data_IF_726317523019
#
_entry.id   IF_726317523019
#
_cell.length_a   1.000
_cell.length_b   1.000
_cell.length_c   1.000
_cell.angle_alpha   90.00
_cell.angle_beta   90.00
_cell.angle_gamma   90.00
#
_symmetry.space_group_name_H-M   'P 1'
#
loop_
_entity.id
_entity.type
_entity.pdbx_description
1 polymer ?
#
# COMPACT_ATOMS: atom_id res chain seq x y z
N UNK A 1 -30.54 -9.50 57.29
CA UNK A 1 -30.96 -9.25 55.59
C UNK A 1 -30.36 -8.12 55.11
N UNK A 2 -29.77 -7.17 56.22
CA UNK A 2 -29.46 -5.85 55.45
C UNK A 2 -27.81 -5.90 54.94
N UNK A 3 -27.12 -7.30 55.90
CA UNK A 3 -25.98 -7.56 55.48
C UNK A 3 -25.79 -8.40 54.12
N UNK A 4 -26.93 -9.61 53.91
CA UNK A 4 -26.70 -10.16 52.59
C UNK A 4 -26.89 -9.27 51.49
N UNK A 5 -28.03 -8.10 51.57
CA UNK A 5 -28.20 -7.61 50.95
C UNK A 5 -26.43 -5.99 50.08
N UNK A 6 -25.70 -6.42 51.39
CA UNK A 6 -25.14 -5.36 51.20
C UNK A 6 -23.55 -6.27 50.33
N UNK A 7 -23.95 -7.44 50.58
CA UNK A 7 -22.45 -8.79 50.24
C UNK A 7 -22.52 -8.64 48.90
N UNK A 8 -24.56 -8.56 48.17
CA UNK A 8 -24.71 -8.91 46.55
C UNK A 8 -24.38 -7.92 45.62
N UNK A 9 -24.32 -6.58 46.40
CA UNK A 9 -23.73 -5.27 45.76
C UNK A 9 -22.49 -5.45 45.56
N UNK A 10 -21.50 -5.55 46.68
CA UNK A 10 -20.32 -5.53 46.77
C UNK A 10 -19.66 -7.05 45.57
N UNK A 11 -20.39 -7.93 45.61
CA UNK A 11 -19.88 -8.70 44.46
C UNK A 11 -20.26 -8.93 43.03
N UNK A 12 -21.42 -7.89 42.82
CA UNK A 12 -21.72 -7.59 41.17
C UNK A 12 -20.66 -6.52 40.58
N UNK A 13 -20.27 -5.74 41.85
CA UNK A 13 -19.72 -4.39 41.68
C UNK A 13 -18.41 -5.14 41.28
N UNK A 14 -17.76 -6.25 42.15
CA UNK A 14 -16.77 -6.55 41.75
C UNK A 14 -16.78 -7.57 40.61
N UNK A 15 -17.65 -7.90 40.16
CA UNK A 15 -17.88 -9.21 38.89
C UNK A 15 -17.49 -7.99 37.56
N UNK A 16 -18.32 -6.91 37.22
CA UNK A 16 -18.51 -5.84 36.72
C UNK A 16 -16.72 -5.54 36.52
N UNK A 17 -16.13 -5.07 37.35
CA UNK A 17 -15.15 -4.68 37.71
C UNK A 17 -13.95 -5.60 37.25
N UNK A 18 -14.34 -6.71 37.17
CA UNK A 18 -13.30 -7.74 36.67
C UNK A 18 -13.20 -7.58 35.44
N UNK A 19 -14.69 -8.09 35.04
CA UNK A 19 -14.91 -8.07 33.16
C UNK A 19 -14.23 -6.97 32.30
N UNK A 20 -14.94 -5.45 32.66
CA UNK A 20 -14.54 -4.53 32.81
C UNK A 20 -12.82 -4.29 32.20
N UNK A 21 -11.81 -4.75 33.64
CA UNK A 21 -10.69 -4.77 33.66
C UNK A 21 -9.88 -5.81 32.38
N UNK A 22 -10.80 -6.77 32.33
CA UNK A 22 -10.41 -8.16 31.77
C UNK A 22 -10.39 -7.78 30.28
N UNK A 23 -11.23 -7.18 29.83
CA UNK A 23 -11.29 -6.57 28.58
C UNK A 23 -10.67 -5.34 28.12
N UNK A 24 -10.44 -4.47 28.82
CA UNK A 24 -9.32 -3.13 28.67
C UNK A 24 -7.55 -4.15 29.00
N UNK A 25 -7.65 -5.25 29.53
CA UNK A 25 -6.34 -5.89 29.29
C UNK A 25 -6.05 -6.46 27.97
N UNK A 26 -6.91 -7.24 27.95
CA UNK A 26 -6.82 -8.02 26.66
C UNK A 26 -6.74 -6.99 25.12
N UNK A 27 -7.38 -5.77 25.31
CA UNK A 27 -7.36 -4.87 24.62
C UNK A 27 -6.02 -4.12 24.47
N UNK A 28 -5.79 -3.64 25.30
CA UNK A 28 -4.34 -3.21 25.78
C UNK A 28 -3.21 -4.21 25.33
N UNK A 29 -3.25 -5.11 25.41
CA UNK A 29 -2.19 -6.19 25.35
C UNK A 29 -2.64 -6.60 24.08
N UNK A 30 -3.10 -6.58 23.29
CA UNK A 30 -3.33 -6.82 21.39
C UNK A 30 -2.43 -5.59 20.90
N UNK A 31 -2.75 -3.85 21.39
CA UNK A 31 -2.25 -2.91 21.13
C UNK A 31 -0.82 -2.98 21.06
N UNK A 32 -0.35 -2.92 22.67
CA UNK A 32 0.88 -3.48 22.48
C UNK A 32 1.70 -4.46 22.02
N UNK A 33 1.63 -5.54 21.64
CA UNK A 33 1.64 -6.79 20.58
C UNK A 33 1.82 -6.40 19.39
N UNK A 34 0.63 -5.41 18.82
CA UNK A 34 0.86 -4.66 17.39
C UNK A 34 1.59 -3.78 17.07
N UNK A 35 1.85 -3.29 18.25
CA UNK A 35 3.09 -2.20 17.90
C UNK A 35 4.37 -2.65 18.25
N UNK A 36 4.77 -3.60 19.32
CA UNK A 36 6.12 -4.57 19.15
C UNK A 36 5.71 -5.03 17.75
N UNK A 37 5.26 -6.03 17.61
CA UNK A 37 5.57 -6.91 16.40
C UNK A 37 5.67 -6.01 15.10
N UNK A 38 4.98 -4.64 14.98
CA UNK A 38 5.49 -3.46 13.67
C UNK A 38 6.40 -2.95 14.06
N UNK A 39 7.52 -2.54 14.98
CA UNK A 39 8.42 -2.10 15.13
C UNK A 39 9.55 -3.23 15.03
N UNK A 40 9.50 -4.47 15.07
CA UNK A 40 10.47 -5.30 14.45
C UNK A 40 10.23 -6.02 13.07
N UNK A 41 9.12 -5.54 12.43
CA UNK A 41 9.42 -5.71 11.25
C UNK A 41 9.69 -4.50 10.47
N UNK A 42 9.42 -3.02 10.75
CA UNK A 42 10.39 -2.19 10.45
C UNK A 42 12.14 -2.27 10.24
N UNK A 43 12.27 -2.92 11.84
CA UNK A 43 13.82 -2.87 11.99
C UNK A 43 14.29 -4.26 10.92
N UNK A 44 13.47 -5.57 10.58
CA UNK A 44 13.93 -6.32 9.87
C UNK A 44 14.01 -6.18 8.63
N UNK A 45 12.82 -5.41 8.28
CA UNK A 45 12.85 -4.20 6.78
C UNK A 45 13.81 -3.16 6.51
N UNK A 46 14.61 -2.88 7.80
CA UNK A 46 16.02 -2.04 7.07
C UNK A 46 16.97 -3.02 7.09
N UNK A 47 17.64 -4.08 8.14
CA UNK A 47 18.30 -4.99 8.02
C UNK A 47 18.13 -5.70 6.12
N UNK A 48 17.25 -5.68 5.92
CA UNK A 48 16.59 -6.67 4.51
C UNK A 48 17.27 -4.92 3.41
N UNK A 49 16.79 -3.90 3.48
CA UNK A 49 17.45 -2.85 3.32
C UNK A 49 18.91 -2.87 2.40
N UNK A 50 19.61 -3.25 3.77
CA UNK A 50 21.47 -3.29 3.61
C UNK A 50 21.98 -4.30 2.75
N UNK A 51 21.07 -5.66 3.13
CA UNK A 51 21.55 -6.82 2.54
C UNK A 51 21.28 -6.19 0.60
N UNK A 52 20.32 -5.82 0.35
CA UNK A 52 19.68 -5.35 -0.92
C UNK A 52 21.18 -4.33 -1.39
N UNK A 53 21.16 -2.96 -0.66
CA UNK A 53 22.13 -2.21 -1.24
C UNK A 53 23.76 -2.91 -1.42
N UNK A 54 23.93 -3.91 -0.66
CA UNK A 54 24.92 -4.75 -0.42
C UNK A 54 26.10 -4.33 0.46
N UNK A 55 25.52 -3.56 1.44
CA UNK A 55 26.09 -3.18 2.38
C UNK A 55 26.26 -3.88 4.11
N UNK A 56 25.16 -5.42 4.01
CA UNK A 56 25.23 -6.42 4.84
C UNK A 56 25.34 -7.51 4.25
N UNK A 57 26.10 -8.73 4.65
CA UNK A 57 25.94 -10.25 3.56
C UNK A 57 24.48 -10.47 4.71
N UNK A 58 23.61 -11.68 3.45
CA UNK A 58 22.95 -11.69 3.64
C UNK A 58 22.73 -12.44 5.26
N UNK A 59 23.60 -13.43 5.39
CA UNK A 59 23.95 -14.34 7.03
C UNK A 59 24.22 -13.45 7.77
N UNK A 60 24.62 -12.08 7.99
CA UNK A 60 24.72 -11.23 8.56
C UNK A 60 24.20 -10.67 9.18
N UNK A 61 23.01 -9.90 8.47
CA UNK A 61 21.63 -9.69 8.62
C UNK A 61 20.43 -10.92 9.15
N UNK A 62 20.27 -12.01 8.98
CA UNK A 62 19.76 -12.95 9.77
C UNK A 62 20.83 -13.28 11.40
N UNK A 63 21.50 -13.15 11.57
CA UNK A 63 21.95 -13.44 12.80
C UNK A 63 21.99 -11.65 13.82
N UNK A 64 22.12 -11.27 13.22
CA UNK A 64 21.76 -9.30 13.55
C UNK A 64 20.15 -9.37 13.69
N UNK A 65 19.21 -10.06 12.99
CA UNK A 65 17.85 -10.35 13.56
C UNK A 65 18.06 -11.06 14.54
N UNK A 66 18.45 -12.25 15.04
CA UNK A 66 18.39 -13.38 15.21
C UNK A 66 18.51 -12.04 17.36
N UNK A 67 19.88 -11.54 17.18
CA UNK A 67 20.01 -11.32 18.30
C UNK A 67 18.93 -10.36 18.66
N UNK A 68 18.82 -9.18 18.07
CA UNK A 68 17.49 -8.49 18.37
C UNK A 68 15.95 -8.60 18.56
N UNK A 69 15.37 -10.21 18.05
CA UNK A 69 14.36 -10.66 18.39
C UNK A 69 14.23 -11.34 19.85
N UNK A 70 15.70 -12.22 20.09
CA UNK A 70 15.50 -12.93 20.92
C UNK A 70 16.63 -12.69 21.87
N UNK A 71 17.54 -12.27 21.36
CA UNK A 71 18.73 -11.88 22.19
C UNK A 71 19.98 -12.55 22.29
N UNK A 72 21.30 -11.92 22.52
CA UNK A 72 21.91 -13.41 22.21
C UNK A 72 22.40 -14.41 22.93
N UNK A 73 23.14 -15.17 22.38
CA UNK A 73 23.78 -16.69 22.94
C UNK A 73 24.27 -16.71 23.93
N UNK A 74 23.67 -17.30 24.90
CA UNK A 74 24.98 -17.56 26.53
C UNK A 74 25.51 -18.96 26.21
N UNK A 75 26.61 -19.09 27.06
CA UNK A 75 27.56 -19.78 27.31
C UNK A 75 26.65 -21.57 27.74
N UNK A 76 25.43 -21.33 28.03
CA UNK A 76 24.45 -22.67 28.43
C UNK A 76 23.83 -22.89 27.09
N UNK A 77 23.89 -22.35 25.96
CA UNK A 77 23.03 -22.34 24.93
C UNK A 77 21.78 -21.59 24.67
N UNK A 78 21.25 -21.48 26.20
CA UNK A 78 19.83 -20.76 25.97
C UNK A 78 20.58 -19.03 25.58
N UNK A 79 19.15 -18.17 25.29
CA UNK A 79 19.11 -16.99 24.86
C UNK A 79 19.15 -15.94 26.09
N UNK A 80 19.84 -14.48 26.07
CA UNK A 80 19.06 -13.66 27.51
C UNK A 80 18.06 -12.55 26.32
N UNK A 81 17.18 -12.99 27.41
CA UNK A 81 15.97 -12.17 26.55
C UNK A 81 15.73 -10.70 27.56
N UNK A 82 16.56 -10.51 28.59
CA UNK A 82 16.47 -9.24 28.73
C UNK A 82 17.83 -8.36 27.82
N UNK A 83 18.38 -8.92 27.04
CA UNK A 83 19.02 -7.73 25.75
C UNK A 83 18.04 -7.79 24.65
N UNK A 84 17.03 -9.03 24.49
CA UNK A 84 16.16 -8.72 23.46
C UNK A 84 15.61 -7.44 23.37
N UNK A 85 15.52 -6.63 21.83
CA UNK A 85 14.84 -5.23 21.99
C UNK A 85 13.03 -5.23 22.24
N UNK A 86 12.58 -6.35 21.93
CA UNK A 86 11.11 -6.59 21.97
C UNK A 86 10.34 -7.71 22.69
N UNK A 87 9.14 -6.80 22.80
CA UNK A 87 8.84 -7.86 24.06
C UNK A 87 8.68 -9.27 24.63
N UNK A 88 9.64 -9.87 25.40
CA UNK A 88 10.15 -10.87 26.28
C UNK A 88 9.78 -10.73 27.66
N UNK A 89 8.56 -11.14 28.35
CA UNK A 89 8.49 -11.36 29.84
C UNK A 89 8.22 -12.59 29.79
N UNK A 90 9.32 -12.34 31.09
CA UNK A 90 9.26 -14.22 31.44
C UNK A 90 8.85 -15.58 30.94
N UNK A 91 8.16 -15.78 30.13
CA UNK A 91 7.84 -16.99 29.56
C UNK A 91 6.59 -16.60 28.30
N UNK A 92 6.47 -15.60 27.45
CA UNK A 92 5.71 -15.36 26.89
C UNK A 92 6.41 -14.49 25.68
N UNK A 93 7.24 -15.19 24.94
CA UNK A 93 8.53 -14.80 24.20
C UNK A 93 7.60 -14.88 22.76
N UNK A 94 7.54 -13.98 21.67
CA UNK A 94 7.47 -14.69 20.30
C UNK A 94 8.48 -15.48 19.56
N UNK A 95 8.24 -16.07 18.57
CA UNK A 95 9.31 -17.07 18.08
C UNK A 95 9.28 -16.44 16.19
N UNK A 96 9.84 -15.88 15.46
CA UNK A 96 9.70 -15.91 13.75
C UNK A 96 10.35 -17.69 13.20
N UNK A 97 9.38 -17.94 12.52
CA UNK A 97 9.20 -19.12 11.58
C UNK A 97 9.19 -18.84 10.07
N UNK A 98 9.74 -19.63 9.56
CA UNK A 98 9.85 -19.87 8.57
C UNK A 98 8.47 -20.54 7.52
N UNK A 99 7.58 -20.20 6.61
CA UNK A 99 6.70 -20.30 5.45
C UNK A 99 6.53 -22.32 5.19
N UNK A 100 7.95 -22.95 6.00
CA UNK A 100 8.39 -24.47 6.02
C UNK A 100 7.59 -24.46 7.82
N UNK A 101 6.96 -24.00 8.60
CA UNK A 101 6.73 -23.47 9.98
C UNK A 101 8.17 -24.49 10.64
N UNK A 102 9.34 -23.61 10.10
CA UNK A 102 11.33 -23.69 10.85
C UNK A 102 10.71 -22.74 11.81
N UNK A 103 11.84 -22.78 12.97
CA UNK A 103 11.92 -21.76 13.49
C UNK A 103 13.30 -20.92 13.14
N UNK A 104 13.19 -19.71 12.74
CA UNK A 104 14.50 -19.17 12.85
C UNK A 104 14.86 -18.36 13.57
N UNK A 105 14.32 -17.94 14.95
CA UNK A 105 14.27 -17.26 15.85
C UNK A 105 13.41 -17.59 17.13
N UNK A 106 14.09 -18.54 18.09
CA UNK A 106 13.25 -18.40 18.99
C UNK A 106 13.91 -18.68 20.33
N UNK A 107 13.26 -18.05 21.68
CA UNK A 107 13.71 -17.38 22.70
C UNK A 107 14.27 -19.35 23.08
N UNK A 108 13.37 -20.51 23.54
CA UNK A 108 14.41 -21.40 23.54
C UNK A 108 14.60 -22.23 22.36
N UNK A 109 15.89 -23.09 22.59
CA UNK A 109 16.87 -23.12 21.97
C UNK A 109 16.01 -24.45 21.02
N UNK A 110 15.38 -24.04 20.08
CA UNK A 110 14.45 -24.75 19.10
C UNK A 110 14.83 -24.28 17.68
N UNK A 111 15.49 -23.43 17.69
CA UNK A 111 16.09 -22.72 16.27
C UNK A 111 16.87 -23.89 14.99
N UNK A 112 15.58 -24.04 13.88
CA UNK A 112 16.12 -25.51 12.81
C UNK A 112 14.71 -26.11 13.16
N UNK A 113 14.45 -26.53 14.08
CA UNK A 113 12.94 -27.50 14.20
C UNK A 113 11.68 -26.97 13.39
N UNK A 114 11.41 -28.10 13.35
CA UNK A 114 10.12 -28.10 12.45
C UNK A 114 9.10 -27.70 13.18
N UNK A 115 8.27 -27.03 13.59
CA UNK A 115 7.43 -27.24 14.93
C UNK A 115 5.65 -26.96 14.55
N UNK A 116 5.43 -26.96 13.04
CA UNK A 116 4.39 -26.97 12.19
C UNK A 116 3.05 -28.35 12.72
N UNK A 117 4.01 -29.49 13.25
CA UNK A 117 3.08 -30.81 14.13
C UNK A 117 2.85 -30.61 15.12
N UNK A 118 3.30 -29.30 15.70
CA UNK A 118 3.24 -29.32 17.36
C UNK A 118 1.68 -29.20 17.27
N UNK A 119 1.13 -29.79 18.45
CA UNK A 119 -0.04 -29.20 19.49
C UNK A 119 0.38 -28.92 20.69
N UNK A 120 -0.64 -27.98 21.13
CA UNK A 120 -0.82 -27.27 22.66
C UNK A 120 -1.31 -28.78 23.05
N UNK A 121 -1.78 -27.94 24.63
CA UNK A 121 -2.72 -29.12 25.52
C UNK A 121 -4.42 -29.13 25.07
N UNK A 122 -4.72 -28.51 24.26
CA UNK A 122 -5.77 -28.44 23.27
C UNK A 122 -5.78 -28.99 22.18
N UNK A 123 -4.89 -29.82 21.69
CA UNK A 123 -4.69 -30.34 20.71
C UNK A 123 -5.24 -29.36 19.58
N UNK A 124 -4.32 -28.45 19.23
CA UNK A 124 -4.40 -26.97 18.38
C UNK A 124 -3.02 -27.00 17.74
N UNK A 125 -3.17 -26.93 16.42
CA UNK A 125 -1.88 -26.41 15.53
C UNK A 125 -1.30 -24.70 15.16
N UNK A 126 -0.75 -24.52 16.69
CA UNK A 126 -1.21 -22.96 16.84
C UNK A 126 -0.33 -22.59 15.95
N UNK A 127 1.62 -22.93 15.39
CA UNK A 127 2.39 -22.43 14.11
C UNK A 127 1.45 -22.64 13.18
N UNK A 128 0.43 -23.63 12.68
CA UNK A 128 -0.44 -23.22 11.68
C UNK A 128 -1.01 -22.32 11.29
N UNK A 129 -1.92 -22.31 12.78
CA UNK A 129 -3.08 -21.16 12.62
C UNK A 129 -2.36 -19.73 12.57
N UNK A 130 -1.38 -19.70 13.54
CA UNK A 130 -0.44 -18.69 13.06
C UNK A 130 -0.19 -18.04 11.60
N UNK A 131 0.42 -18.97 11.20
CA UNK A 131 0.49 -18.64 9.17
C UNK A 131 -0.32 -18.51 8.53
N UNK A 132 -1.60 -19.11 8.76
CA UNK A 132 -2.85 -19.10 8.46
C UNK A 132 -3.21 -17.61 8.38
N UNK A 133 -3.02 -17.00 9.75
CA UNK A 133 -3.48 -15.56 10.42
C UNK A 133 -2.94 -14.66 9.71
N UNK A 134 -1.63 -14.82 9.53
CA UNK A 134 -0.75 -14.28 8.91
C UNK A 134 -0.90 -14.00 7.05
N UNK A 135 -1.25 -14.96 6.88
CA UNK A 135 -1.38 -14.81 5.03
C UNK A 135 -2.76 -14.09 4.86
N UNK A 136 -3.95 -14.67 5.93
CA UNK A 136 -5.42 -13.68 5.80
C UNK A 136 -4.80 -12.41 5.92
N UNK A 137 -4.16 -12.18 6.84
CA UNK A 137 -3.49 -10.38 7.22
C UNK A 137 -3.06 -10.01 5.37
N UNK A 138 -2.16 -10.05 4.86
CA UNK A 138 -1.35 -10.15 3.77
C UNK A 138 -2.35 -9.91 2.28
N UNK A 139 -3.33 -11.34 2.10
CA UNK A 139 -4.48 -10.81 1.10
C UNK A 139 -5.44 -9.27 1.85
N UNK A 140 -5.17 -8.84 2.83
CA UNK A 140 -6.27 -7.86 3.24
C UNK A 140 -5.45 -6.39 2.70
N UNK A 141 -4.03 -6.60 3.06
CA UNK A 141 -3.13 -5.82 2.56
C UNK A 141 -3.23 -5.75 0.44
N UNK A 142 -2.75 -6.72 0.14
CA UNK A 142 -3.21 -7.16 -1.37
C UNK A 142 -4.35 -6.63 -1.85
N UNK A 143 -5.25 -6.78 -1.36
CA UNK A 143 -7.19 -6.09 -2.04
C UNK A 143 -7.01 -4.64 -2.17
N UNK A 144 -6.45 -3.95 -0.84
CA UNK A 144 -6.23 -2.38 -0.39
C UNK A 144 -5.61 -2.35 -1.47
N UNK A 145 -4.00 -2.66 -1.88
CA UNK A 145 -3.38 -1.97 -2.75
C UNK A 145 -4.46 -2.29 -4.19
N UNK A 146 -4.58 -3.41 -4.49
CA UNK A 146 -5.68 -3.46 -5.83
C UNK A 146 -6.60 -2.30 -5.95
N UNK A 147 -7.27 -1.86 -4.93
CA UNK A 147 -8.32 -1.28 -4.93
C UNK A 147 -7.76 0.51 -5.13
N UNK A 148 -6.25 0.47 -4.42
CA UNK A 148 -5.62 2.20 -4.80
C UNK A 148 -5.21 1.89 -6.48
N UNK A 149 -4.89 1.13 -6.86
CA UNK A 149 -4.34 0.72 -8.31
C UNK A 149 -5.51 0.90 -9.48
N UNK A 150 -7.04 0.41 -9.11
CA UNK A 150 -7.96 0.70 -9.94
C UNK A 150 -8.89 1.84 -9.60
N UNK A 151 -8.72 2.61 -8.71
CA UNK A 151 -8.78 3.95 -8.59
C UNK A 151 -8.38 4.90 -9.38
N UNK A 152 -6.43 4.55 -9.64
CA UNK A 152 -5.90 5.57 -9.98
C UNK A 152 -5.99 5.34 -11.57
N UNK A 153 -6.08 3.49 -12.16
CA UNK A 153 -6.60 3.46 -13.47
C UNK A 153 -7.95 4.38 -14.10
N UNK A 154 -9.07 4.43 -13.02
CA UNK A 154 -10.14 5.01 -13.72
C UNK A 154 -9.66 6.86 -13.60
N UNK A 155 -8.76 7.28 -13.06
CA UNK A 155 -8.58 8.59 -12.93
C UNK A 155 -7.67 8.71 -14.65
N UNK A 156 -6.96 7.66 -14.36
CA UNK A 156 -6.18 8.21 -16.04
C UNK A 156 -6.81 7.99 -17.49
N UNK A 157 -8.13 7.20 -17.11
CA UNK A 157 -8.76 6.69 -18.00
C UNK A 157 -10.07 8.23 -18.40
N UNK A 158 -9.93 8.95 -17.28
CA UNK A 158 -11.03 10.10 -17.82
C UNK A 158 -9.93 11.24 -18.23
N UNK A 159 -8.67 11.31 -17.58
CA UNK A 159 -7.85 12.07 -18.35
C UNK A 159 -7.65 11.91 -19.90
N UNK A 160 -7.48 10.46 -19.95
CA UNK A 160 -7.19 9.95 -22.01
C UNK A 160 -8.87 10.62 -22.66
N UNK A 161 -10.32 9.81 -22.00
CA UNK A 161 -11.25 11.09 -22.58
C UNK A 161 -10.92 12.56 -22.70
N UNK A 162 -10.60 13.08 -21.72
CA UNK A 162 -10.37 14.44 -21.54
C UNK A 162 -9.30 15.17 -22.76
N UNK A 163 -8.32 14.06 -22.76
CA UNK A 163 -7.08 14.15 -24.56
C UNK A 163 -8.18 14.02 -25.09
N UNK A 164 -9.18 12.86 -25.85
CA UNK A 164 -9.33 12.74 -27.27
C UNK A 164 -10.83 13.46 -27.15
N UNK A 165 -11.29 14.60 -26.37
CA UNK A 165 -12.24 15.16 -26.61
C UNK A 165 -11.60 16.63 -26.91
N UNK A 166 -10.45 16.72 -26.30
CA UNK A 166 -9.46 17.66 -26.84
C UNK A 166 -9.27 17.77 -27.81
N UNK A 167 -9.08 16.38 -28.51
CA UNK A 167 -8.13 16.36 -30.21
C UNK A 167 -9.13 16.66 -30.69
N UNK A 168 -10.38 15.86 -30.72
CA UNK A 168 -11.63 15.76 -31.78
C UNK A 168 -11.78 17.64 -31.76
N UNK A 169 -11.82 18.32 -30.82
CA UNK A 169 -11.89 19.60 -30.98
C UNK A 169 -11.27 20.51 -31.54
N UNK A 170 -9.86 20.05 -31.25
CA UNK A 170 -9.02 20.79 -32.24
C UNK A 170 -8.65 20.32 -33.89
N UNK A 171 -9.15 19.18 -34.15
CA UNK A 171 -9.46 18.82 -35.48
C UNK A 171 -10.63 19.50 -36.00
N UNK A 172 -11.65 19.66 -35.27
CA UNK A 172 -12.93 20.43 -35.83
C UNK A 172 -13.00 21.72 -35.98
N UNK A 173 -12.22 22.35 -35.26
CA UNK A 173 -11.47 23.93 -35.55
C UNK A 173 -10.65 24.05 -36.46
N UNK A 174 -9.62 23.24 -36.72
CA UNK A 174 -8.88 23.18 -38.07
C UNK A 174 -9.14 23.01 -39.34
N UNK A 175 -10.28 22.17 -39.52
CA UNK A 175 -11.00 21.92 -40.72
C UNK A 175 -12.10 23.12 -41.12
N UNK A 176 -12.88 23.74 -39.85
CA UNK A 176 -13.41 24.93 -40.11
C UNK A 176 -12.81 26.23 -40.09
N UNK A 177 -11.34 26.03 -39.95
CA UNK A 177 -10.67 27.64 -40.32
C UNK A 177 -10.29 27.42 -41.66
N UNK A 178 -9.93 25.84 -42.38
CA UNK A 178 -9.05 25.76 -43.46
C UNK A 178 -10.66 25.96 -44.80
N UNK A 179 -11.82 25.64 -44.05
CA UNK A 179 -13.61 26.02 -44.89
C UNK A 179 -13.19 27.38 -44.84
N UNK A 180 -12.96 28.05 -43.95
CA UNK A 180 -13.05 29.61 -43.83
C UNK A 180 -12.02 30.35 -44.87
N UNK A 181 -11.13 29.60 -44.78
CA UNK A 181 -9.75 30.54 -45.47
C UNK A 181 -10.09 29.94 -46.92
N UNK A 182 -10.63 28.90 -47.46
CA UNK A 182 -11.16 28.25 -48.84
C UNK A 182 -12.10 29.74 -49.66
N UNK A 183 -12.98 30.07 -48.29
CA UNK A 183 -14.12 30.60 -48.91
C UNK A 183 -13.95 31.76 -49.06
N UNK A 184 -12.60 32.78 -48.38
CA UNK A 184 -12.14 34.04 -48.57
C UNK A 184 -11.39 33.91 -49.54
N UNK A 185 -10.74 33.09 -50.17
CA UNK A 185 -9.54 32.75 -50.81
C UNK A 185 -10.22 32.63 -52.42
N UNK A 186 -11.89 32.13 -52.07
CA UNK A 186 -12.86 31.83 -53.74
C UNK A 186 -13.57 33.49 -54.20
N UNK A 187 -13.53 33.91 -52.45
CA UNK A 187 -14.38 35.57 -52.61
C UNK A 187 -13.25 36.70 -52.95
N UNK A 188 -12.03 36.32 -52.70
CA UNK A 188 -10.69 37.12 -53.16
C UNK A 188 -10.33 36.99 -54.55
N UNK A 189 -10.24 35.50 -55.02
CA UNK A 189 -10.19 35.60 -56.64
C UNK A 189 -11.39 36.47 -57.51
N UNK A 190 -12.45 35.98 -57.06
CA UNK A 190 -13.53 36.38 -57.96
C UNK A 190 -13.93 38.00 -58.00
N UNK A 191 -13.26 38.87 -56.80
CA UNK A 191 -13.48 39.99 -56.63
C UNK A 191 -12.12 40.19 -57.80
N UNK A 192 -11.00 39.83 -57.80
CA UNK A 192 -9.54 40.16 -58.39
C UNK A 192 -10.24 40.24 -60.04
N UNK A 193 -11.29 38.53 -60.30
CA UNK A 193 -11.39 38.53 -62.02
C UNK A 193 -12.30 39.46 -62.57
N UNK A 194 -13.40 40.15 -61.53
CA UNK A 194 -14.03 41.70 -61.38
C UNK A 194 -13.24 42.36 -61.79
N UNK A 195 -12.17 43.12 -61.35
CA UNK A 195 -11.10 44.36 -61.52
C UNK A 195 -10.83 44.12 -62.40
N UNK A 196 -10.23 42.91 -63.32
CA UNK A 196 -9.72 43.05 -64.15
C UNK A 196 -10.38 42.77 -65.56
N UNK A 197 -11.70 42.51 -65.16
CA UNK A 197 -12.40 42.53 -66.40
C UNK A 197 -12.38 44.11 -66.46
N UNK A 198 -13.13 44.92 -65.52
CA UNK A 198 -13.80 46.19 -65.38
C UNK A 198 -12.02 47.03 -66.06
N UNK A 199 -11.16 46.95 -65.61
CA UNK A 199 -9.54 47.05 -66.47
C UNK A 199 -9.78 47.06 -67.80
N UNK A 200 -9.78 45.77 -68.39
CA UNK A 200 -9.55 45.25 -69.57
C UNK A 200 -10.97 46.60 -70.62
N UNK A 201 -11.86 46.58 -69.99
CA UNK A 201 -13.06 46.95 -70.36
C UNK A 201 -12.97 48.91 -70.61
N UNK A 202 -12.09 48.90 -69.53
CA UNK A 202 -11.97 50.75 -69.89
C UNK A 202 -10.48 50.72 -70.72
N UNK A 203 -9.61 49.76 -70.62
CA UNK A 203 -8.52 50.10 -71.52
C UNK A 203 -9.21 50.20 -72.86
N UNK A 204 -10.36 48.71 -73.25
CA UNK A 204 -11.10 48.80 -74.83
C UNK A 204 -11.76 50.05 -75.20
N UNK A 205 -12.12 50.75 -74.20
CA UNK A 205 -13.30 52.71 -74.08
C UNK A 205 -12.01 53.41 -74.21
N UNK A 206 -10.80 53.70 -74.21
CA UNK A 206 -9.80 54.16 -74.29
C UNK A 206 -9.24 53.93 -76.16
N UNK A 207 -8.82 52.95 -76.28
CA UNK A 207 -8.84 52.67 -77.74
C UNK A 207 -9.42 52.90 -78.70
N UNK A 208 -10.85 53.10 -78.18
CA UNK A 208 -11.90 53.44 -79.18
C UNK A 208 -12.17 54.77 -79.14
N UNK A 209 -11.53 55.36 -78.37
CA UNK A 209 -11.91 57.17 -78.18
C UNK A 209 -10.62 57.81 -78.92
N UNK A 210 -9.77 57.10 -79.43
CA UNK A 210 -8.29 57.53 -79.92
C UNK A 210 -8.69 57.42 -81.84
N UNK A 211 -9.05 56.56 -82.14
CA UNK A 211 -9.92 56.83 -83.57
C UNK A 211 -10.60 57.69 -83.77
#
# INVERSE_FOLDING_TARGET
MVVIMISVIIISFGAVSYWYKQEQLDQSGRTDLYHSTRGEIELLNHLQDRVEQGELPLLAAQEEAKILLSGPKLEDGKKDFHEALFFCKESDCMGAFSDDYIAQAHPADLEGEMLGDLQDSDDQYMIRDLFQASLSGHVKVIVAAMKEVNQEAESVDQELQSLISISEAAGSNTNMVAASSKKQLATASTSLSVLAQELQQLTSQFQKNEK
#
